data_IF_064721308878
#
_entry.id   IF_064721308878
#
_cell.length_a   1.000
_cell.length_b   1.000
_cell.length_c   1.000
_cell.angle_alpha   90.00
_cell.angle_beta   90.00
_cell.angle_gamma   90.00
#
_symmetry.space_group_name_H-M   'P 1'
#
loop_
_entity.id
_entity.type
_entity.pdbx_description
1 polymer ?
#
# COMPACT_ATOMS: atom_id res chain seq x y z
N UNK A 1 -2.47 -9.39 21.64
CA UNK A 1 -3.60 -8.58 21.10
C UNK A 1 -3.97 -8.64 19.58
N UNK A 2 -5.02 -8.82 19.37
CA UNK A 2 -5.90 -9.15 18.05
C UNK A 2 -6.37 -7.83 17.03
N UNK A 3 -5.64 -7.76 16.08
CA UNK A 3 -6.05 -7.01 15.88
C UNK A 3 -7.17 -7.49 14.22
N UNK A 4 -8.32 -6.91 14.29
CA UNK A 4 -9.38 -7.02 14.13
C UNK A 4 -9.78 -6.18 13.09
N UNK A 5 -10.04 -6.98 11.64
CA UNK A 5 -10.67 -6.13 10.35
C UNK A 5 -12.10 -5.98 10.79
N UNK A 6 -12.21 -4.67 10.42
CA UNK A 6 -14.05 -3.90 10.19
C UNK A 6 -14.34 -3.93 9.22
N UNK A 7 -13.79 -3.77 7.95
CA UNK A 7 -14.33 -3.27 6.66
C UNK A 7 -13.08 -2.96 5.72
N UNK A 8 -13.51 -3.77 4.78
CA UNK A 8 -12.48 -3.86 3.61
C UNK A 8 -13.12 -3.38 2.39
N UNK A 9 -12.36 -2.68 1.49
CA UNK A 9 -12.85 -2.47 -0.13
C UNK A 9 -11.56 -3.58 -1.04
N UNK A 10 -12.19 -4.09 -1.63
CA UNK A 10 -10.73 -4.73 -2.37
C UNK A 10 -10.97 -4.05 -3.88
N UNK A 11 -9.37 -3.97 -4.64
CA UNK A 11 -9.76 -3.71 -6.07
C UNK A 11 -9.01 -4.61 -7.06
N UNK A 12 -9.96 -5.32 -7.96
CA UNK A 12 -9.98 -6.40 -8.95
C UNK A 12 -10.30 -6.25 -10.28
N UNK A 13 -9.02 -5.54 -11.12
CA UNK A 13 -7.62 -6.06 -10.58
C UNK A 13 -7.29 -5.35 -9.88
N UNK A 14 -6.20 -5.25 -9.35
CA UNK A 14 -5.54 -4.11 -8.49
C UNK A 14 -4.89 -3.16 -8.98
N UNK A 15 -5.14 -2.13 -8.35
CA UNK A 15 -5.61 -0.20 -9.46
C UNK A 15 -3.63 -0.27 -9.26
N UNK A 16 -3.27 0.42 -10.22
CA UNK A 16 -1.96 0.74 -10.38
C UNK A 16 -1.67 2.56 -9.31
N UNK A 17 -0.74 2.64 -8.47
CA UNK A 17 -0.81 3.03 -7.50
C UNK A 17 1.12 4.06 -7.28
N UNK A 18 0.81 4.95 -6.92
CA UNK A 18 2.46 5.34 -6.60
C UNK A 18 3.08 5.44 -5.11
N UNK A 19 3.33 4.97 -4.28
CA UNK A 19 4.08 4.66 -3.03
C UNK A 19 5.21 5.48 -2.30
N UNK A 20 5.17 6.09 -1.37
CA UNK A 20 6.46 7.00 -1.41
C UNK A 20 6.64 6.27 -0.05
N UNK A 21 8.13 5.66 -0.52
CA UNK A 21 8.98 5.37 1.01
C UNK A 21 10.81 5.45 0.86
N UNK A 22 11.34 5.78 1.50
CA UNK A 22 12.84 6.13 2.10
C UNK A 22 12.62 7.67 1.18
N UNK A 23 11.90 8.46 0.89
CA UNK A 23 11.64 9.56 0.22
C UNK A 23 11.55 9.53 -1.30
N UNK A 24 11.29 8.75 -1.90
CA UNK A 24 11.04 8.34 -3.14
C UNK A 24 9.38 7.98 -3.26
N UNK A 25 9.03 8.00 -4.29
CA UNK A 25 8.01 7.44 -4.85
C UNK A 25 7.97 6.65 -5.86
N UNK A 26 7.54 5.46 -5.55
CA UNK A 26 7.42 3.68 -6.49
C UNK A 26 6.28 3.66 -6.91
N UNK A 27 6.40 3.04 -8.53
CA UNK A 27 5.39 2.74 -8.65
C UNK A 27 5.16 0.84 -8.31
N UNK A 28 3.75 0.79 -8.06
CA UNK A 28 3.07 -0.38 -6.97
C UNK A 28 1.91 -0.78 -7.34
N UNK A 29 1.12 -1.48 -6.93
CA UNK A 29 -0.26 -2.07 -6.86
C UNK A 29 -0.70 -2.06 -5.82
N UNK A 30 -1.90 -1.74 -5.41
CA UNK A 30 -2.90 -1.61 -4.39
C UNK A 30 -4.22 -2.67 -4.81
N UNK A 31 -4.06 -3.44 -4.07
CA UNK A 31 -5.29 -4.58 -3.89
C UNK A 31 -6.36 -4.37 -2.92
N UNK A 32 -6.48 -3.47 -1.88
CA UNK A 32 -7.36 -2.85 -0.97
C UNK A 32 -7.11 -2.20 -0.28
N UNK A 33 -8.56 -1.33 0.47
CA UNK A 33 -7.93 -0.40 1.61
C UNK A 33 -8.59 -1.12 2.56
N UNK A 34 -7.87 -1.40 3.89
CA UNK A 34 -8.33 -2.26 5.31
C UNK A 34 -8.65 -1.18 6.02
N UNK A 35 -9.40 -1.08 6.52
CA UNK A 35 -10.00 -0.57 8.33
C UNK A 35 -10.19 -1.65 9.20
N UNK A 36 -8.80 -1.49 10.39
CA UNK A 36 -8.80 -2.20 11.09
C UNK A 36 -8.99 -1.46 12.63
N UNK A 37 -9.32 -2.17 13.88
CA UNK A 37 -9.56 -1.42 14.86
C UNK A 37 -8.50 -0.80 15.61
N UNK A 38 -7.29 -1.32 15.41
CA UNK A 38 -6.49 -0.97 16.18
C UNK A 38 -5.43 0.79 15.34
N UNK A 39 -5.71 0.41 13.59
CA UNK A 39 -5.62 1.68 12.80
C UNK A 39 -6.15 2.93 13.15
N UNK A 40 -5.03 4.34 12.64
CA UNK A 40 -6.11 5.45 12.50
C UNK A 40 -6.62 5.71 11.20
N UNK A 41 -7.61 4.84 10.51
CA UNK A 41 -8.27 4.99 10.06
C UNK A 41 -8.02 3.91 8.52
N UNK A 42 -8.18 4.37 7.80
CA UNK A 42 -8.08 3.49 6.29
C UNK A 42 -6.55 3.10 5.92
N UNK A 43 -5.93 1.50 5.60
CA UNK A 43 -4.52 1.57 5.38
C UNK A 43 -4.65 1.00 3.92
N UNK A 44 -3.65 1.75 3.44
CA UNK A 44 -3.69 0.32 1.77
C UNK A 44 -3.07 -0.59 1.94
N UNK A 45 -3.46 -1.50 1.13
CA UNK A 45 -2.81 -2.61 1.20
C UNK A 45 -1.93 -2.50 -0.29
N UNK A 46 -0.66 -2.48 -0.17
CA UNK A 46 0.36 -2.25 -1.45
C UNK A 46 1.43 -3.46 -1.73
N UNK A 47 1.78 -3.25 -2.96
CA UNK A 47 2.56 -4.12 -3.55
C UNK A 47 3.55 -3.11 -4.27
N UNK A 48 5.08 -3.10 -4.11
CA UNK A 48 5.78 -2.26 -4.74
C UNK A 48 7.11 -3.05 -4.98
N UNK A 49 7.89 -3.07 -5.64
CA UNK A 49 9.68 -3.47 -5.99
C UNK A 49 10.77 -2.14 -5.82
N UNK A 50 11.79 -2.22 -5.58
CA UNK A 50 12.63 -1.27 -5.29
C UNK A 50 13.89 -1.69 -5.92
N UNK A 51 14.35 -0.79 -6.64
CA UNK A 51 15.71 -1.30 -6.74
C UNK A 51 17.15 -0.59 -6.15
N UNK A 52 17.72 -1.30 -5.73
CA UNK A 52 18.91 -1.07 -4.75
C UNK A 52 20.57 -1.56 -5.23
N UNK A 53 21.15 -0.75 -4.63
CA UNK A 53 23.05 -1.67 -5.00
C UNK A 53 22.71 -3.34 -5.29
N UNK A 54 22.03 -3.44 -4.09
CA UNK A 54 22.49 -5.16 -3.62
C UNK A 54 21.24 -5.97 -4.27
N UNK A 55 20.49 -5.44 -4.90
CA UNK A 55 19.41 -6.16 -5.82
C UNK A 55 17.78 -5.46 -5.98
N UNK A 56 16.92 -6.32 -6.01
CA UNK A 56 15.43 -5.77 -6.09
C UNK A 56 15.12 -6.02 -4.61
N UNK A 57 14.37 -5.59 -3.84
CA UNK A 57 13.48 -5.48 -2.93
C UNK A 57 12.04 -5.27 -3.02
N UNK A 58 11.42 -6.47 -2.65
CA UNK A 58 9.99 -6.67 -2.56
C UNK A 58 9.10 -6.18 -1.80
N UNK A 59 8.18 -5.06 -1.50
CA UNK A 59 7.60 -4.79 -0.36
C UNK A 59 6.07 -4.71 -0.28
N UNK A 60 5.56 -5.32 0.71
CA UNK A 60 4.34 -5.56 0.97
C UNK A 60 3.44 -5.07 2.33
N UNK A 61 3.70 -3.65 2.74
CA UNK A 61 3.04 -3.15 3.82
C UNK A 61 1.74 -2.61 3.52
N UNK A 62 0.90 -2.65 4.73
CA UNK A 62 -0.10 -1.54 4.49
C UNK A 62 0.31 -0.10 5.23
N UNK A 63 0.30 0.83 4.12
CA UNK A 63 0.62 1.83 4.34
C UNK A 63 -0.59 3.06 4.09
N UNK A 64 -0.48 4.28 4.75
CA UNK A 64 -1.28 5.07 5.16
C UNK A 64 -2.15 6.24 3.77
N UNK A 65 -2.89 6.30 3.72
CA UNK A 65 -3.69 7.21 2.21
C UNK A 65 -2.53 8.59 1.83
N UNK A 66 -1.72 8.45 2.91
CA UNK A 66 -0.97 10.30 2.29
C UNK A 66 0.48 9.68 2.27
N UNK A 67 0.28 8.08 2.13
CA UNK A 67 1.84 7.60 1.25
C UNK A 67 1.55 7.25 -0.14
N UNK A 68 0.27 7.32 -0.54
CA UNK A 68 -0.10 6.82 -1.93
C UNK A 68 -0.76 7.92 -2.42
N UNK A 69 -0.33 7.46 -4.05
CA UNK A 69 -1.26 8.54 -4.77
C UNK A 69 -1.90 7.37 -5.99
N UNK A 70 -2.50 7.75 -6.94
CA UNK A 70 -3.37 6.81 -8.01
C UNK A 70 -3.06 7.75 -8.70
N UNK A 71 -2.43 6.38 -9.73
CA UNK A 71 -2.20 6.94 -11.30
C UNK A 71 -3.09 6.89 -12.22
N UNK A 72 -3.31 8.40 -12.67
CA UNK A 72 -4.37 8.62 -13.28
C UNK A 72 -4.59 7.79 -14.62
N UNK A 73 -5.62 7.06 -14.96
CA UNK A 73 -5.71 6.35 -16.39
C UNK A 73 -5.24 6.93 -17.48
#
# INVERSE_FOLDING_TARGET
MHVRLLEQRTFDPPRSVEVEHNGRWWLGSQTAWRLCDDYRGWMAEVTWTEQHDWGLGKYMPMVPPERIRVIAP
#
